data_IF_926469246223
#
_entry.id   IF_926469246223
#
_cell.length_a   1.000
_cell.length_b   1.000
_cell.length_c   1.000
_cell.angle_alpha   90.00
_cell.angle_beta   90.00
_cell.angle_gamma   90.00
#
_symmetry.space_group_name_H-M   'P 1'
#
loop_
_entity.id
_entity.type
_entity.pdbx_description
1 polymer ?
#
# COMPACT_ATOMS: atom_id res chain seq x y z
N UNK A 1 -1.66 -33.05 -20.82
CA UNK A 1 -1.44 -33.19 -19.21
C UNK A 1 -1.02 -32.06 -18.36
N UNK A 2 -2.07 -31.55 -17.64
CA UNK A 2 -1.91 -30.25 -16.78
C UNK A 2 -1.22 -31.05 -15.26
N UNK A 3 0.20 -30.87 -15.45
CA UNK A 3 0.53 -31.47 -13.89
C UNK A 3 0.22 -30.20 -13.31
N UNK A 4 -0.69 -30.34 -11.96
CA UNK A 4 -1.12 -29.19 -11.14
C UNK A 4 -0.43 -29.61 -9.42
N UNK A 5 0.54 -28.73 -9.83
CA UNK A 5 1.84 -27.65 -9.13
C UNK A 5 1.21 -27.21 -7.96
N UNK A 6 -0.03 -26.21 -8.84
CA UNK A 6 -0.31 -25.09 -7.45
C UNK A 6 -1.60 -25.27 -7.47
N UNK A 7 -1.79 -25.26 -5.85
CA UNK A 7 -3.15 -25.42 -4.79
C UNK A 7 -3.98 -24.27 -5.46
N UNK A 8 -3.47 -22.91 -5.82
CA UNK A 8 -4.56 -22.01 -6.98
C UNK A 8 -3.47 -21.42 -8.28
N UNK A 9 -4.18 -21.44 -8.99
CA UNK A 9 -4.15 -21.04 -10.67
C UNK A 9 -5.15 -20.32 -11.09
N UNK A 10 -4.66 -18.54 -10.99
CA UNK A 10 -6.06 -18.05 -11.16
C UNK A 10 -5.75 -16.69 -12.27
N UNK A 11 -6.12 -16.34 -13.08
CA UNK A 11 -6.45 -14.93 -13.72
C UNK A 11 -7.26 -14.22 -12.96
N UNK A 12 -6.47 -13.19 -12.47
CA UNK A 12 -7.45 -11.90 -11.72
C UNK A 12 -7.30 -11.17 -12.90
N UNK A 13 -8.57 -10.16 -12.47
CA UNK A 13 -8.90 -8.42 -13.05
C UNK A 13 -9.34 -7.70 -11.81
N UNK A 14 -9.21 -7.21 -11.90
CA UNK A 14 -9.91 -6.68 -10.21
C UNK A 14 -10.14 -4.38 -10.80
N UNK A 15 -10.72 -4.20 -10.40
CA UNK A 15 -11.08 -2.99 -10.29
C UNK A 15 -11.31 -2.68 -8.81
N UNK A 16 -10.92 -1.99 -8.09
CA UNK A 16 -10.85 -1.40 -6.92
C UNK A 16 -11.11 0.33 -6.62
N UNK A 17 -12.22 0.90 -6.55
CA UNK A 17 -12.73 2.17 -6.30
C UNK A 17 -11.82 2.70 -4.98
N UNK A 18 -11.57 2.19 -3.68
CA UNK A 18 -10.75 2.58 -2.85
C UNK A 18 -9.60 1.55 -2.56
N UNK A 19 -9.03 1.79 -1.97
CA UNK A 19 -7.89 0.54 -1.18
C UNK A 19 -8.18 0.72 -0.06
N UNK A 20 -8.51 1.23 0.53
CA UNK A 20 -9.11 1.22 1.70
C UNK A 20 -10.41 0.14 2.37
N UNK A 21 -10.85 -0.20 1.10
CA UNK A 21 -11.85 -1.42 0.84
C UNK A 21 -11.14 -3.22 1.66
N UNK A 22 -9.88 -2.79 1.62
CA UNK A 22 -9.13 -3.82 1.81
C UNK A 22 -8.28 -3.98 3.15
N UNK A 23 -9.28 -2.93 3.61
CA UNK A 23 -8.68 -2.68 5.29
C UNK A 23 -9.12 -3.79 6.20
N UNK A 24 -10.62 -4.41 6.30
CA UNK A 24 -10.94 -5.79 6.79
C UNK A 24 -10.35 -6.60 6.25
N UNK A 25 -9.98 -7.33 5.41
CA UNK A 25 -9.59 -8.27 4.76
C UNK A 25 -7.82 -8.33 5.45
N UNK A 26 -7.55 -7.31 5.45
CA UNK A 26 -6.02 -7.36 5.64
C UNK A 26 -5.12 -7.05 7.08
N UNK A 27 -6.14 -6.25 7.96
CA UNK A 27 -6.05 -6.06 9.48
C UNK A 27 -4.92 -4.95 9.79
N UNK A 28 -5.01 -3.70 8.80
CA UNK A 28 -4.18 -2.68 8.44
C UNK A 28 -5.12 -1.98 7.77
N UNK A 29 -4.56 -0.62 8.33
CA UNK A 29 -5.26 0.88 7.11
C UNK A 29 -4.46 1.49 5.94
N UNK A 30 -5.02 0.82 4.81
CA UNK A 30 -4.13 1.21 4.05
C UNK A 30 -4.28 2.56 3.38
N UNK A 31 -3.42 3.03 2.21
CA UNK A 31 -3.71 4.43 1.88
C UNK A 31 -4.74 4.08 1.13
N UNK A 32 -6.07 5.76 1.51
CA UNK A 32 -7.24 5.20 0.22
C UNK A 32 -6.97 6.05 -1.19
N UNK A 33 -6.27 5.03 -1.95
CA UNK A 33 -6.10 5.00 -3.36
C UNK A 33 -7.19 5.02 -4.02
N UNK A 34 -7.12 5.64 -4.97
CA UNK A 34 -9.12 5.25 -5.35
C UNK A 34 -7.96 4.84 -7.04
N UNK A 35 -9.72 5.00 -7.84
CA UNK A 35 -8.77 4.71 -9.79
C UNK A 35 -7.93 3.70 -9.59
N UNK A 36 -8.02 2.22 -9.20
CA UNK A 36 -7.14 1.06 -8.87
C UNK A 36 -7.51 0.09 -10.40
N UNK A 37 -6.62 -0.76 -10.91
CA UNK A 37 -7.56 -1.14 -11.42
C UNK A 37 -5.56 -2.36 -11.84
N UNK A 38 -6.22 -3.21 -11.73
CA UNK A 38 -5.61 -4.80 -11.38
C UNK A 38 -5.68 -5.90 -12.43
N UNK A 39 -4.62 -6.07 -12.87
CA UNK A 39 -4.39 -7.70 -13.73
C UNK A 39 -3.04 -8.55 -13.28
N UNK A 40 -3.51 -10.00 -13.19
CA UNK A 40 -2.35 -10.70 -12.92
C UNK A 40 -3.06 -11.84 -13.06
N UNK A 41 -1.67 -12.83 -13.11
CA UNK A 41 -1.42 -14.42 -12.96
C UNK A 41 -1.75 -14.90 -11.46
N UNK A 42 -2.34 -15.08 -10.58
CA UNK A 42 -2.00 -15.70 -9.54
C UNK A 42 -1.85 -16.99 -9.23
N UNK A 43 -0.70 -17.71 -8.66
CA UNK A 43 -0.51 -18.86 -8.72
C UNK A 43 0.13 -18.45 -7.15
N UNK A 44 -0.86 -20.18 -6.49
CA UNK A 44 -0.24 -20.53 -5.33
C UNK A 44 0.01 -21.47 -4.84
N UNK A 45 0.66 -21.94 -4.13
CA UNK A 45 1.20 -23.07 -3.11
C UNK A 45 1.71 -23.36 -1.86
N UNK A 46 1.46 -24.23 -1.10
CA UNK A 46 1.91 -24.63 0.77
C UNK A 46 3.04 -23.30 0.68
N UNK A 47 2.78 -22.06 1.25
CA UNK A 47 3.85 -21.17 1.80
C UNK A 47 4.75 -20.38 0.62
N UNK A 48 3.85 -20.36 -0.52
CA UNK A 48 4.26 -19.26 -1.96
C UNK A 48 3.33 -18.55 -2.40
N UNK A 49 3.20 -17.27 -2.56
CA UNK A 49 2.12 -17.26 -3.60
C UNK A 49 2.95 -16.03 -4.79
N UNK A 50 2.10 -16.34 -6.41
CA UNK A 50 3.18 -15.43 -6.77
C UNK A 50 2.03 -14.60 -7.94
N UNK A 51 2.38 -13.77 -8.00
CA UNK A 51 1.74 -12.58 -8.89
C UNK A 51 2.46 -12.52 -10.16
N UNK A 52 2.35 -13.16 -11.20
CA UNK A 52 3.19 -12.88 -12.36
C UNK A 52 2.71 -11.96 -13.22
N UNK A 53 2.66 -11.39 -14.13
CA UNK A 53 2.50 -10.24 -15.06
C UNK A 53 1.66 -9.64 -14.66
N UNK A 54 2.09 -8.82 -13.38
CA UNK A 54 1.42 -7.53 -12.59
C UNK A 54 1.21 -6.27 -13.42
N UNK A 55 0.15 -6.04 -13.37
CA UNK A 55 -0.19 -4.40 -14.34
C UNK A 55 -1.14 -3.83 -13.18
N UNK A 56 -0.94 -2.83 -12.97
CA UNK A 56 -1.54 -2.01 -11.88
C UNK A 56 -1.60 -0.54 -12.52
N UNK A 57 -2.87 -0.17 -12.79
CA UNK A 57 -2.81 1.45 -13.04
C UNK A 57 -3.69 2.27 -11.66
N UNK A 58 -3.09 3.18 -10.90
CA UNK A 58 -3.61 4.17 -10.26
C UNK A 58 -3.56 5.40 -10.78
N UNK A 59 -4.49 6.03 -10.95
CA UNK A 59 -5.15 7.30 -11.52
C UNK A 59 -4.28 7.35 -12.90
N UNK A 60 -2.99 8.37 -12.82
CA UNK A 60 -2.44 8.48 -13.87
C UNK A 60 -0.77 7.62 -14.35
N UNK A 61 -0.89 6.74 -12.80
CA UNK A 61 0.47 5.63 -13.14
C UNK A 61 0.23 4.52 -13.13
N UNK A 62 1.05 4.31 -13.89
CA UNK A 62 0.77 2.76 -14.63
C UNK A 62 2.29 1.80 -14.11
N UNK A 63 2.32 0.88 -13.31
CA UNK A 63 3.40 -0.36 -12.79
C UNK A 63 2.75 -1.28 -13.77
N UNK A 64 4.29 -2.22 -14.22
CA UNK A 64 3.96 -3.60 -14.46
C UNK A 64 5.10 -4.43 -14.05
N UNK A 65 4.74 -5.59 -13.76
CA UNK A 65 6.16 -6.63 -13.03
C UNK A 65 5.32 -7.81 -12.44
N UNK A 66 6.07 -8.03 -11.09
CA UNK A 66 5.50 -9.31 -10.13
C UNK A 66 5.75 -8.93 -9.22
N UNK A 67 4.99 -9.99 -8.13
CA UNK A 67 4.87 -9.93 -6.49
C UNK A 67 5.39 -11.43 -6.49
N UNK A 68 6.33 -11.73 -5.00
CA UNK A 68 6.24 -12.84 -4.85
C UNK A 68 6.21 -12.70 -3.31
N UNK A 69 5.34 -13.92 -2.57
CA UNK A 69 5.18 -13.85 -1.14
C UNK A 69 5.66 -15.44 -0.81
N UNK A 70 6.87 -15.54 -0.21
CA UNK A 70 7.06 -16.95 0.65
C UNK A 70 6.86 -16.01 2.03
N UNK A 71 6.05 -17.64 2.73
CA UNK A 71 6.23 -18.06 3.69
C UNK A 71 7.40 -18.50 4.51
N UNK A 72 7.54 -17.39 5.44
CA UNK A 72 8.97 -17.76 6.36
C UNK A 72 8.49 -17.95 7.73
N UNK A 73 9.83 -18.42 8.83
CA UNK A 73 9.11 -19.27 10.02
C UNK A 73 8.54 -17.83 10.75
N UNK A 74 8.74 -16.80 11.07
CA UNK A 74 8.59 -15.37 11.69
C UNK A 74 7.85 -14.89 11.00
N UNK A 75 7.87 -14.12 9.87
CA UNK A 75 6.89 -13.63 9.30
C UNK A 75 7.14 -13.86 7.47
N UNK A 76 6.00 -13.47 7.08
CA UNK A 76 6.37 -13.14 5.45
C UNK A 76 7.37 -12.37 5.05
N UNK A 77 7.83 -12.82 3.71
CA UNK A 77 8.76 -12.09 3.02
C UNK A 77 8.05 -11.74 1.28
N UNK A 78 8.21 -10.38 1.38
CA UNK A 78 7.33 -10.22 0.12
C UNK A 78 9.07 -9.66 -0.99
N UNK A 79 8.48 -9.98 -2.57
CA UNK A 79 9.70 -9.39 -2.61
C UNK A 79 8.99 -8.96 -4.12
N UNK A 80 9.39 -7.45 -4.39
CA UNK A 80 8.30 -6.66 -5.23
C UNK A 80 9.02 -6.11 -6.79
N UNK A 81 9.04 -6.60 -7.76
CA UNK A 81 10.09 -5.61 -8.85
C UNK A 81 9.00 -5.53 -10.08
N UNK A 82 9.01 -3.93 -10.21
CA UNK A 82 8.22 -3.30 -11.11
C UNK A 82 8.81 -2.09 -11.99
N UNK A 83 8.24 -2.12 -13.18
CA UNK A 83 8.67 -0.98 -13.79
C UNK A 83 7.52 -0.36 -14.16
N UNK A 84 7.82 1.15 -13.91
CA UNK A 84 6.73 1.90 -13.97
C UNK A 84 6.71 2.67 -15.57
N UNK A 85 6.15 2.65 -16.06
CA UNK A 85 6.21 3.96 -17.77
C UNK A 85 5.95 4.79 -17.20
N UNK A 86 5.33 5.21 -16.33
CA UNK A 86 4.57 6.51 -15.92
C UNK A 86 4.57 6.39 -14.25
N UNK A 87 4.88 7.30 -12.91
CA UNK A 87 4.72 7.57 -11.91
C UNK A 87 3.59 9.38 -12.00
N UNK A 88 2.93 9.71 -11.58
CA UNK A 88 2.54 10.85 -11.49
C UNK A 88 2.35 10.82 -9.85
N UNK A 89 3.03 11.28 -9.31
CA UNK A 89 3.12 11.67 -7.58
C UNK A 89 2.21 12.24 -6.95
N UNK A 90 1.15 13.20 -7.84
CA UNK A 90 -0.25 13.53 -7.19
C UNK A 90 -1.02 12.27 -7.24
N UNK A 91 -1.03 11.43 -7.65
CA UNK A 91 -1.90 10.05 -7.61
C UNK A 91 -1.28 9.58 -6.43
N UNK A 92 -0.57 9.73 -5.69
CA UNK A 92 -0.18 9.21 -4.06
C UNK A 92 0.25 10.22 -2.94
N UNK A 93 -0.60 11.23 -3.20
CA UNK A 93 -0.45 12.18 -2.13
C UNK A 93 -2.19 11.97 -1.57
N UNK A 94 -2.11 11.42 -0.64
CA UNK A 94 -3.61 11.24 0.60
C UNK A 94 -3.83 11.97 1.58
N UNK A 95 -4.40 12.74 1.66
CA UNK A 95 -4.79 13.61 2.97
C UNK A 95 -4.94 12.86 3.78
N UNK A 96 -4.54 13.25 5.23
CA UNK A 96 -4.64 12.40 6.59
C UNK A 96 -3.89 11.56 6.54
N UNK A 97 -3.13 10.53 5.43
CA UNK A 97 -2.73 9.26 5.80
C UNK A 97 -0.91 9.76 5.41
N UNK A 98 -0.37 9.11 6.57
CA UNK A 98 0.58 9.67 6.37
C UNK A 98 1.32 11.14 7.05
N UNK A 99 0.43 11.77 7.22
CA UNK A 99 0.73 12.76 8.13
C UNK A 99 0.79 12.07 10.19
N UNK A 100 2.01 12.76 10.45
CA UNK A 100 2.14 12.37 11.61
C UNK A 100 1.00 12.74 12.64
N UNK A 101 0.34 12.23 13.21
CA UNK A 101 -0.95 12.99 14.43
C UNK A 101 -0.37 13.77 15.02
N UNK A 102 -0.69 15.28 14.83
CA UNK A 102 -0.31 16.14 16.19
C UNK A 102 0.20 15.15 17.37
N UNK A 103 1.39 15.32 17.69
CA UNK A 103 1.78 14.82 18.95
C UNK A 103 0.99 15.85 20.39
N UNK A 104 0.24 15.10 20.42
CA UNK A 104 -0.68 15.62 22.00
C UNK A 104 0.41 16.21 23.35
N UNK A 105 0.81 17.46 22.90
CA UNK A 105 1.60 17.87 23.79
C UNK A 105 0.74 18.15 24.50
N UNK A 106 0.51 17.36 25.76
CA UNK A 106 0.06 17.16 26.86
C UNK A 106 0.66 18.89 27.81
N UNK A 107 0.10 19.60 27.74
CA UNK A 107 0.34 21.17 28.37
C UNK A 107 -0.83 21.24 28.71
N UNK A 108 -1.60 21.50 30.07
CA UNK A 108 -3.14 22.17 30.88
C UNK A 108 -2.79 23.43 30.33
N UNK A 109 -3.99 24.07 29.76
CA UNK A 109 -4.19 25.38 30.37
C UNK A 109 -5.81 25.56 29.77
N UNK A 110 -6.38 26.01 30.90
CA UNK A 110 -7.82 26.27 30.36
C UNK A 110 -7.51 27.81 29.42
N UNK A 111 -8.63 27.78 28.56
CA UNK A 111 -9.65 28.89 28.52
C UNK A 111 -10.86 28.53 27.08
N UNK A 112 -12.30 28.40 27.69
CA UNK A 112 -13.58 28.36 27.13
C UNK A 112 -13.49 29.82 26.26
N UNK A 113 -14.49 29.28 25.12
CA UNK A 113 -15.22 29.78 24.33
C UNK A 113 -15.74 28.95 23.53
N UNK A 114 -16.92 28.23 23.55
CA UNK A 114 -17.91 27.55 22.53
C UNK A 114 -17.78 28.41 21.65
N UNK A 115 -18.65 28.05 20.52
CA UNK A 115 -19.37 27.67 19.15
C UNK A 115 -19.19 25.86 18.14
N UNK A 116 -20.26 25.74 18.76
CA UNK A 116 -20.90 24.11 17.93
C UNK A 116 -21.07 25.04 16.44
N UNK A 117 -20.73 23.89 15.72
CA UNK A 117 -21.63 23.46 14.49
C UNK A 117 -21.93 21.71 14.49
N UNK A 118 -22.69 21.49 14.75
CA UNK A 118 -23.30 20.12 14.30
C UNK A 118 -23.12 19.89 12.52
N UNK A 119 -22.65 19.01 12.50
CA UNK A 119 -23.07 17.99 11.48
C UNK A 119 -22.60 16.80 11.64
N UNK A 120 -23.90 15.70 12.40
CA UNK A 120 -23.18 14.58 12.52
C UNK A 120 -23.13 13.33 11.28
N UNK A 121 -22.06 12.81 10.90
CA UNK A 121 -22.09 11.90 9.60
C UNK A 121 -20.16 11.21 9.40
N UNK A 122 -20.58 10.05 9.73
CA UNK A 122 -20.92 8.85 10.24
C UNK A 122 -19.93 7.55 10.96
N UNK A 123 -20.76 7.24 12.09
CA UNK A 123 -19.68 5.91 12.44
C UNK A 123 -18.98 4.96 11.60
N UNK A 124 -18.15 5.25 11.09
CA UNK A 124 -17.30 4.46 10.21
C UNK A 124 -15.82 4.12 11.19
N UNK A 125 -15.98 4.93 11.62
CA UNK A 125 -14.11 5.35 11.70
C UNK A 125 -13.20 4.97 13.11
N UNK A 126 -14.52 4.31 14.08
CA UNK A 126 -14.27 3.79 14.98
C UNK A 126 -13.62 1.84 14.42
N UNK A 127 -13.40 1.51 14.00
CA UNK A 127 -12.71 0.49 13.76
C UNK A 127 -10.94 0.48 12.82
N UNK A 128 -11.46 1.89 12.04
CA UNK A 128 -10.52 2.39 11.50
C UNK A 128 -9.07 2.65 12.28
N UNK A 129 -9.69 3.42 13.81
CA UNK A 129 -8.32 4.08 14.64
C UNK A 129 -7.76 3.13 15.57
N UNK A 130 -8.51 1.69 15.51
CA UNK A 130 -7.42 0.38 16.40
C UNK A 130 -6.67 -0.19 15.64
N UNK A 131 -7.02 0.24 14.42
CA UNK A 131 -5.76 -0.86 13.39
C UNK A 131 -4.79 -0.30 13.20
N UNK A 132 -3.46 -0.86 12.82
CA UNK A 132 -2.11 -0.09 12.69
C UNK A 132 -2.06 -0.02 10.79
N UNK A 133 -1.32 1.61 10.74
CA UNK A 133 -1.50 1.78 9.61
C UNK A 133 0.13 1.21 9.16
N UNK A 134 0.41 1.12 7.80
CA UNK A 134 1.26 0.72 6.40
C UNK A 134 2.61 1.17 7.66
N UNK A 135 2.79 2.96 7.98
CA UNK A 135 3.85 2.94 8.53
C UNK A 135 4.16 2.91 10.08
N UNK A 136 3.40 2.59 10.75
CA UNK A 136 3.29 2.13 12.36
C UNK A 136 4.18 0.59 12.34
N UNK A 137 5.28 0.99 13.21
CA UNK A 137 6.48 -0.05 13.27
C UNK A 137 5.61 -1.63 14.02
N UNK A 138 4.36 -1.84 14.19
CA UNK A 138 3.29 -2.45 14.68
C UNK A 138 3.21 -3.50 12.99
N UNK A 139 2.88 -2.31 12.54
CA UNK A 139 2.40 -3.44 10.81
C UNK A 139 3.98 -3.88 10.65
N UNK A 140 4.78 -2.65 10.55
CA UNK A 140 6.10 -2.92 9.78
C UNK A 140 7.20 -4.01 10.65
N UNK A 141 6.48 -4.58 11.35
CA UNK A 141 7.33 -5.64 12.10
C UNK A 141 6.85 -7.21 11.60
N UNK A 142 5.50 -6.94 10.74
CA UNK A 142 4.92 -8.13 10.73
C UNK A 142 4.95 -8.94 9.14
N UNK A 143 6.20 -8.32 8.75
CA UNK A 143 6.40 -8.56 6.96
C UNK A 143 8.10 -8.22 6.69
N UNK A 144 8.82 -8.62 5.94
CA UNK A 144 9.59 -8.60 5.41
C UNK A 144 10.17 -8.13 3.86
N UNK A 145 9.89 -7.20 3.32
CA UNK A 145 10.10 -6.69 1.93
C UNK A 145 11.31 -6.26 0.94
N UNK A 146 11.59 -6.60 0.03
CA UNK A 146 12.42 -6.50 -0.61
C UNK A 146 11.82 -5.74 -2.16
N UNK A 147 11.14 -4.52 -2.62
CA UNK A 147 11.25 -3.90 -3.82
C UNK A 147 11.79 -2.95 -4.28
N UNK A 148 12.04 -3.34 -5.81
CA UNK A 148 12.78 -2.60 -7.03
C UNK A 148 12.13 -1.80 -7.77
N UNK A 149 11.57 -0.72 -7.98
CA UNK A 149 10.58 0.18 -8.55
C UNK A 149 11.86 0.98 -9.80
N UNK A 150 12.20 0.16 -10.80
CA UNK A 150 12.30 1.30 -12.27
C UNK A 150 11.29 2.40 -12.20
N UNK A 151 11.72 3.68 -13.24
CA UNK A 151 10.58 4.80 -13.16
C UNK A 151 10.99 5.16 -14.79
N UNK A 152 9.94 4.78 -15.60
CA UNK A 152 10.65 5.69 -17.11
C UNK A 152 10.41 7.00 -16.77
N UNK A 153 9.25 7.69 -16.67
CA UNK A 153 8.72 9.25 -16.28
C UNK A 153 8.48 9.26 -14.58
N UNK A 154 8.59 9.81 -13.98
CA UNK A 154 7.97 10.63 -13.55
C UNK A 154 7.64 11.84 -13.08
N UNK A 155 6.05 12.00 -13.00
CA UNK A 155 5.61 13.21 -13.04
C UNK A 155 5.71 14.14 -11.70
N UNK A 156 4.82 15.38 -11.71
CA UNK A 156 4.57 15.95 -10.36
C UNK A 156 3.38 17.06 -11.01
N UNK A 157 1.77 17.01 -10.84
CA UNK A 157 1.27 17.54 -11.80
C UNK A 157 1.60 17.89 -13.47
N UNK A 158 1.84 19.12 -14.22
CA UNK A 158 1.86 19.28 -15.36
C UNK A 158 4.01 19.00 -15.40
N UNK A 159 4.85 18.95 -14.13
CA UNK A 159 6.10 19.31 -14.23
C UNK A 159 6.37 17.41 -14.40
N UNK A 160 7.59 17.14 -15.67
CA UNK A 160 8.53 16.45 -15.27
C UNK A 160 9.64 16.27 -14.93
N UNK A 161 9.77 15.57 -13.69
CA UNK A 161 10.70 14.92 -12.76
C UNK A 161 11.91 14.15 -13.35
N UNK A 162 11.95 13.17 -14.26
CA UNK A 162 12.37 13.20 -15.32
C UNK A 162 12.18 11.39 -15.00
N UNK A 163 13.83 10.74 -14.62
CA UNK A 163 13.43 9.05 -14.56
C UNK A 163 13.92 8.96 -13.07
N UNK A 164 13.89 7.33 -12.54
CA UNK A 164 14.38 7.60 -11.16
C UNK A 164 14.43 5.49 -11.05
N UNK A 165 14.65 5.23 -9.98
CA UNK A 165 14.91 3.86 -9.26
C UNK A 165 14.76 4.09 -8.17
N UNK A 166 14.06 3.40 -7.62
CA UNK A 166 13.62 3.26 -6.05
C UNK A 166 14.08 1.43 -5.54
N UNK A 167 14.99 1.64 -4.67
CA UNK A 167 15.27 0.07 -3.82
C UNK A 167 14.65 0.60 -2.37
N UNK A 168 14.39 -0.55 -2.23
CA UNK A 168 13.44 -0.08 -0.60
C UNK A 168 13.43 -2.25 -0.09
N UNK A 169 14.14 -1.65 0.88
CA UNK A 169 14.00 -2.89 1.84
C UNK A 169 12.91 -2.47 3.15
N UNK A 170 12.28 -3.36 3.74
CA UNK A 170 11.93 -3.89 5.44
C UNK A 170 12.39 -5.02 5.87
N UNK A 171 13.15 -4.62 6.91
CA UNK A 171 14.16 -6.06 7.29
C UNK A 171 13.41 -5.26 9.38
N UNK A 172 13.03 -6.58 10.29
CA UNK A 172 12.97 -6.10 11.19
C UNK A 172 12.50 -4.99 11.53
N UNK A 173 11.19 -4.17 10.51
CA UNK A 173 10.47 -3.45 11.01
C UNK A 173 10.90 -2.06 10.83
N UNK A 174 11.93 -1.90 10.15
CA UNK A 174 12.97 -1.00 9.50
C UNK A 174 12.81 -0.91 8.21
N UNK A 175 12.97 0.39 7.72
CA UNK A 175 12.77 0.89 6.26
C UNK A 175 13.96 1.31 5.99
N UNK A 176 14.72 1.02 4.68
CA UNK A 176 16.17 1.64 3.87
C UNK A 176 15.29 1.67 3.02
N UNK A 177 15.80 2.95 2.25
CA UNK A 177 15.93 3.48 0.84
C UNK A 177 16.95 3.90 0.22
N UNK A 178 17.46 3.12 -1.00
CA UNK A 178 18.58 3.69 -1.96
C UNK A 178 18.59 4.02 -3.26
#
# INVERSE_FOLDING_TARGET
>A
MRNGKYAMDLQVDMEVADLSDLNDLLGIVLPPLTDIQLSTHLTAEPGRAALESLNAVIGDSSLAGKLIITQEAQRPKVQLTLQAKTIQLDDFIVEGYGEAAPAENDTPDESDTTKENDTPEGAAESSAAERPRLYDPEALQRLDVQAEIQIDELLSGDDNLGNGELVLSLEDGRINVE
#
